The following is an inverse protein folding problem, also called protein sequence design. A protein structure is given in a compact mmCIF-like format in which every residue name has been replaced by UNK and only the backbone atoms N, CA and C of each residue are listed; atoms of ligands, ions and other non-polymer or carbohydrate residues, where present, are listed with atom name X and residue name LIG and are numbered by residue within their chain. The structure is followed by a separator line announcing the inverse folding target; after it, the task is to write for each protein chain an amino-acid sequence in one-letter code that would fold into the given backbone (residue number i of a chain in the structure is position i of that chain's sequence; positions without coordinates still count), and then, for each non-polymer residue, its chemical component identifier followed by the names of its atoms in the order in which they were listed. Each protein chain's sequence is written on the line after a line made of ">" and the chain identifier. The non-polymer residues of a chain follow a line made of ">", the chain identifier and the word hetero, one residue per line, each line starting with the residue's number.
data_IF_121640585914
#
_entry.id   IF_121640585914
#
_cell.length_a   1.000
_cell.length_b   1.000
_cell.length_c   1.000
_cell.angle_alpha   90.00
_cell.angle_beta   90.00
_cell.angle_gamma   90.00
#
_symmetry.space_group_name_H-M   'P 1'
#
loop_
_entity.id
_entity.type
_entity.pdbx_description
1 polymer ?
#
# COMPACT_ATOMS: atom_id res chain seq x y z
N UNK A 1 15.57 -15.74 1.53
CA UNK A 1 15.75 -14.74 2.10
C UNK A 1 14.89 -14.11 3.48
N UNK A 2 16.02 -14.17 4.18
CA UNK A 2 15.44 -14.11 6.00
C UNK A 2 14.97 -12.22 6.67
N UNK A 3 15.23 -11.18 5.55
CA UNK A 3 15.04 -9.86 5.94
C UNK A 3 14.64 -8.97 4.92
N UNK A 4 13.55 -8.50 5.04
CA UNK A 4 12.85 -7.85 3.73
C UNK A 4 11.54 -7.14 4.16
N UNK A 5 11.05 -6.25 3.34
CA UNK A 5 10.05 -5.63 3.31
C UNK A 5 8.88 -6.50 2.65
N UNK A 6 7.70 -6.99 2.94
CA UNK A 6 6.69 -7.31 2.08
C UNK A 6 5.65 -5.94 1.90
N UNK A 7 5.25 -5.71 0.44
CA UNK A 7 4.42 -4.61 0.25
C UNK A 7 3.00 -4.69 -0.45
N UNK A 8 2.17 -3.98 -0.13
CA UNK A 8 0.76 -5.00 -0.47
C UNK A 8 0.23 -3.46 -0.93
N UNK A 9 -0.21 -3.27 -2.41
CA UNK A 9 -1.25 -2.22 -2.30
C UNK A 9 -2.66 -2.24 -2.97
N UNK A 10 -3.70 -1.67 -2.35
CA UNK A 10 -5.47 -1.74 -3.09
C UNK A 10 -4.88 -0.63 -4.10
N UNK A 11 -5.57 -0.10 -4.90
CA UNK A 11 -6.19 0.94 -5.77
C UNK A 11 -7.66 0.59 -6.09
N UNK A 12 -7.89 1.90 -6.16
CA UNK A 12 -9.54 2.51 -6.77
C UNK A 12 -9.82 2.28 -7.32
N UNK A 13 -9.24 1.95 -8.81
CA UNK A 13 -9.53 1.90 -10.26
C UNK A 13 -8.13 1.45 -10.90
N UNK A 14 -8.55 1.16 -12.27
CA UNK A 14 -7.58 0.40 -13.12
C UNK A 14 -6.14 1.79 -13.49
N UNK A 15 -6.17 2.55 -13.12
CA UNK A 15 -5.03 3.51 -13.12
C UNK A 15 -3.81 2.94 -12.04
N UNK A 16 -2.80 2.87 -12.18
CA UNK A 16 -1.64 2.34 -11.15
C UNK A 16 -1.86 3.39 -10.55
N UNK A 17 -1.51 4.73 -10.63
CA UNK A 17 -1.33 5.66 -9.25
C UNK A 17 -2.55 6.04 -9.01
N UNK A 18 -4.00 5.28 -8.88
CA UNK A 18 -4.97 5.20 -7.75
C UNK A 18 -4.90 4.57 -6.65
N UNK A 19 -3.43 4.70 -6.13
CA UNK A 19 -3.38 3.57 -4.84
C UNK A 19 -4.33 4.27 -4.11
N UNK A 20 -4.69 3.29 -2.91
CA UNK A 20 -6.03 3.76 -1.94
C UNK A 20 -5.32 3.17 -0.66
N UNK A 21 -4.34 2.39 -0.31
CA UNK A 21 -3.77 1.75 0.64
C UNK A 21 -2.60 1.15 0.16
N UNK A 22 -1.91 1.34 1.57
CA UNK A 22 -0.63 0.06 1.34
C UNK A 22 -0.52 -0.11 2.95
N UNK A 23 -0.41 -1.39 2.64
CA UNK A 23 0.10 -2.67 3.93
C UNK A 23 1.63 -2.63 3.53
N UNK A 24 2.37 -2.88 5.27
CA UNK A 24 4.12 -3.23 4.82
C UNK A 24 4.74 -4.15 6.07
N UNK A 25 5.20 -5.35 5.56
CA UNK A 25 5.03 -6.26 7.06
C UNK A 25 6.68 -6.34 6.66
N UNK A 26 7.84 -5.79 7.78
CA UNK A 26 9.04 -5.93 8.02
C UNK A 26 9.13 -7.07 8.43
N UNK A 27 9.86 -7.77 7.79
CA UNK A 27 10.92 -9.27 8.36
C UNK A 27 12.16 -9.19 8.39
N UNK A 28 12.84 -9.30 9.77
CA UNK A 28 14.46 -9.51 10.12
C UNK A 28 14.51 -10.96 10.73
N UNK A 29 15.51 -11.68 10.46
CA UNK A 29 15.64 -13.65 10.45
C UNK A 29 14.59 -14.35 10.25
N UNK A 30 13.60 -13.87 9.67
CA UNK A 30 12.86 -14.59 9.09
C UNK A 30 11.51 -14.47 10.26
N UNK A 31 11.46 -13.45 11.21
CA UNK A 31 10.35 -13.35 11.74
C UNK A 31 9.66 -11.48 11.96
N UNK A 32 8.73 -11.66 12.05
CA UNK A 32 7.81 -10.54 11.64
C UNK A 32 8.05 -9.58 12.30
N UNK A 33 9.04 -8.82 12.42
CA UNK A 33 9.54 -7.33 13.84
C UNK A 33 8.75 -6.09 13.54
N UNK A 34 7.66 -5.28 12.42
CA UNK A 34 7.29 -4.56 12.47
C UNK A 34 6.30 -4.61 11.42
N UNK A 35 5.21 -3.72 11.49
CA UNK A 35 3.94 -3.42 10.13
C UNK A 35 3.97 -2.07 10.19
N UNK A 36 3.33 -1.75 9.05
CA UNK A 36 2.65 -0.47 8.55
C UNK A 36 1.35 -0.78 7.83
N UNK A 37 0.71 0.38 8.45
CA UNK A 37 -0.72 0.12 7.17
C UNK A 37 -1.46 1.99 7.06
N UNK A 38 -1.43 1.66 5.56
CA UNK A 38 -2.10 3.43 5.61
C UNK A 38 -2.73 3.41 4.20
N UNK A 39 -4.05 4.33 5.16
CA UNK A 39 -5.37 4.66 3.59
C UNK A 39 -4.41 5.84 2.73
N UNK A 40 -4.89 5.72 1.81
CA UNK A 40 -4.06 7.01 0.67
C UNK A 40 -5.49 7.14 -0.25
N UNK A 41 -5.09 8.90 -0.32
CA UNK A 41 -6.04 9.71 -0.91
C UNK A 41 -6.03 9.26 -2.92
N UNK A 42 -6.73 8.65 -3.47
CA UNK A 42 -6.34 8.03 -4.79
C UNK A 42 -5.76 9.24 -5.61
N UNK A 43 -5.31 8.71 -6.91
CA UNK A 43 -5.47 10.14 -7.57
C UNK A 43 -5.38 8.85 -8.93
N UNK A 44 -6.21 9.24 -9.84
CA UNK A 44 -7.68 9.93 -9.67
C UNK A 44 -8.84 9.88 -8.98
N UNK A 45 -8.91 10.60 -8.23
CA UNK A 45 -9.89 10.03 -6.95
C UNK A 45 -11.67 9.16 -6.85
N UNK A 46 -11.33 8.18 -8.04
CA UNK A 46 -12.62 7.74 -8.65
C UNK A 46 -12.43 6.10 -8.15
N UNK A 47 -13.64 5.38 -7.94
CA UNK A 47 -13.87 3.64 -7.60
C UNK A 47 -14.38 3.59 -8.53
N UNK A 48 -13.75 2.45 -9.05
CA UNK A 48 -14.65 1.31 -10.01
C UNK A 48 -15.08 0.20 -8.99
N UNK A 49 -16.22 -0.21 -10.12
CA UNK A 49 -17.19 -1.37 -9.03
C UNK A 49 -16.22 -2.68 -8.76
N UNK A 50 -15.73 -2.97 -9.43
CA UNK A 50 -14.31 -4.25 -9.28
C UNK A 50 -13.47 -4.28 -8.20
N UNK A 51 -12.87 -3.61 -8.37
CA UNK A 51 -11.92 -2.32 -7.11
C UNK A 51 -12.25 -2.28 -6.23
N UNK A 52 -13.60 -1.94 -5.81
CA UNK A 52 -14.10 -2.09 -4.31
C UNK A 52 -14.55 -3.46 -3.91
N UNK A 53 -15.37 -3.77 -4.91
CA UNK A 53 -15.23 -5.35 -4.10
C UNK A 53 -14.09 -6.37 -3.90
N UNK A 54 -13.22 -6.19 -4.46
CA UNK A 54 -11.85 -6.66 -4.45
C UNK A 54 -11.32 -6.65 -2.51
N UNK A 55 -11.16 -5.13 -2.15
CA UNK A 55 -10.85 -4.71 -1.29
C UNK A 55 -11.80 -4.14 -0.25
N UNK A 56 -13.17 -3.89 -0.56
CA UNK A 56 -14.14 -3.34 0.53
C UNK A 56 -13.95 -1.57 0.50
N UNK A 57 -12.85 -0.70 -0.14
CA UNK A 57 -12.87 0.63 0.31
C UNK A 57 -13.68 1.29 -0.31
N UNK A 58 -13.72 2.47 -0.35
CA UNK A 58 -14.91 3.36 -1.00
C UNK A 58 -14.47 4.95 -1.10
N UNK A 59 -15.23 5.58 -1.55
CA UNK A 59 -14.31 7.10 -2.19
C UNK A 59 -14.30 7.90 -0.14
N UNK A 60 -15.53 7.69 0.28
CA UNK A 60 -15.56 8.33 1.60
C UNK A 60 -14.60 7.91 2.34
N UNK A 61 -13.95 6.46 2.18
CA UNK A 61 -12.92 5.79 3.28
C UNK A 61 -11.37 6.67 3.29
N UNK A 62 -11.50 6.95 1.71
CA UNK A 62 -9.95 7.62 1.54
C UNK A 62 -9.62 9.09 1.40
N UNK A 63 -10.96 9.66 0.74
CA UNK A 63 -10.98 11.12 0.70
C UNK A 63 -10.45 12.32 1.67
N UNK A 64 -10.09 11.60 2.92
CA UNK A 64 -9.47 12.93 3.88
C UNK A 64 -8.15 12.41 3.93
N UNK A 65 -8.03 11.13 3.63
CA UNK A 65 -6.57 9.98 3.62
C UNK A 65 -5.35 11.29 3.25
N UNK A 66 -3.92 10.74 3.93
CA UNK A 66 -2.83 11.72 3.13
C UNK A 66 -2.92 10.85 1.41
N UNK A 67 -2.04 12.09 0.73
CA UNK A 67 -2.10 11.52 -0.38
C UNK A 67 -0.49 11.00 -0.31
N UNK A 68 -0.15 9.98 -1.91
CA UNK A 68 1.08 8.96 -1.42
C UNK A 68 2.09 9.57 -1.29
N UNK A 69 2.74 10.64 -1.50
CA UNK A 69 3.69 11.13 -1.22
C UNK A 69 4.51 11.53 0.12
N UNK A 70 2.95 11.77 1.14
CA UNK A 70 3.46 11.88 2.21
C UNK A 70 3.36 10.45 2.79
N UNK A 71 2.52 9.59 2.19
CA UNK A 71 2.76 8.21 3.12
C UNK A 71 4.12 7.40 2.98
N UNK A 72 4.68 7.77 1.64
CA UNK A 72 5.98 7.15 1.36
C UNK A 72 6.63 7.75 2.05
N UNK A 73 6.81 8.81 2.65
CA UNK A 73 8.06 9.66 3.28
C UNK A 73 8.33 8.74 4.62
N UNK A 74 6.46 8.41 5.24
CA UNK A 74 6.73 7.34 6.22
C UNK A 74 7.46 5.90 6.24
N UNK A 75 7.35 5.57 5.09
CA UNK A 75 7.44 4.25 4.65
C UNK A 75 9.15 3.67 4.19
N UNK A 76 9.61 5.10 3.69
CA UNK A 76 10.87 5.21 3.02
C UNK A 76 11.80 4.60 4.62
N UNK A 77 11.96 5.14 5.80
CA UNK A 77 12.91 4.65 7.41
C UNK A 77 12.37 3.35 7.30
N UNK A 78 11.65 2.95 6.95
CA UNK A 78 10.98 1.49 8.22
C UNK A 78 11.62 0.42 7.01
N UNK A 79 11.19 1.03 5.25
CA UNK A 79 12.18 -0.03 4.56
C UNK A 79 13.80 0.06 4.33
N UNK A 80 14.26 1.31 4.77
CA UNK A 80 15.77 1.18 4.45
C UNK A 80 16.47 0.28 4.66
N UNK A 81 17.50 0.03 2.99
CA UNK A 81 18.80 -1.34 3.30
C UNK A 81 17.55 -2.38 3.03
N UNK A 82 16.18 -2.67 2.97
CA UNK A 82 15.36 -4.38 2.84
C UNK A 82 15.00 -4.47 1.30
N UNK A 83 15.47 -5.25 1.19
CA UNK A 83 15.11 -5.85 -0.40
C UNK A 83 13.36 -5.55 -0.03
N UNK A 84 12.63 -5.44 -1.30
CA UNK A 84 10.89 -5.34 -1.24
C UNK A 84 10.79 -6.56 -1.99
N UNK A 85 9.56 -6.71 -1.71
CA UNK A 85 8.84 -8.34 -1.97
C UNK A 85 7.28 -7.69 -2.16
N UNK A 86 6.77 -7.54 -3.17
CA UNK A 86 5.43 -7.06 -3.69
C UNK A 86 5.06 -7.99 -3.62
N UNK A 87 3.49 -7.95 -3.20
CA UNK A 87 2.28 -9.11 -2.99
C UNK A 87 1.26 -8.91 -3.62
N UNK A 88 1.34 -9.84 -4.64
CA UNK A 88 -0.57 -9.53 -5.23
C UNK A 88 -0.08 -8.68 -6.77
N UNK A 89 1.02 -8.79 -7.64
CA UNK A 89 1.10 -8.42 -8.96
C UNK A 89 -0.40 -8.64 -9.33
N UNK A 90 -0.78 -7.88 -10.59
CA UNK A 90 0.36 -7.02 -11.66
C UNK A 90 0.30 -5.75 -11.26
N UNK A 91 -0.29 -5.74 -9.83
CA UNK A 91 0.06 -3.63 -10.08
C UNK A 91 1.10 -3.23 -9.37
N UNK A 92 1.75 -4.19 -8.16
CA UNK A 92 2.57 -3.95 -7.66
C UNK A 92 4.22 -4.15 -8.17
#
# INVERSE_FOLDING_TARGET
>A
MKDFAAIDFETANNERSSVCSVGIVIVRNGEIVDSFYSLISPEPNYYNYWCSQVHGLTREDTEDAPVFPEVWKQIEPLIEGLPLVAHNSPFD
#
